data_IF_110547066453
#
_entry.id   IF_110547066453
#
_cell.length_a   1.000
_cell.length_b   1.000
_cell.length_c   1.000
_cell.angle_alpha   90.00
_cell.angle_beta   90.00
_cell.angle_gamma   90.00
#
_symmetry.space_group_name_H-M   'P 1'
#
loop_
_entity.id
_entity.type
_entity.pdbx_description
1 polymer ?
#
# COMPACT_ATOMS: atom_id res chain seq x y z
N UNK A 1 30.54 10.94 28.43
CA UNK A 1 29.26 10.94 27.94
C UNK A 1 29.81 11.20 26.90
N UNK A 2 29.46 10.30 25.92
CA UNK A 2 29.76 10.18 24.24
C UNK A 2 28.89 11.56 23.35
N UNK A 3 29.60 12.35 23.18
CA UNK A 3 28.87 13.25 22.27
C UNK A 3 28.74 12.52 20.75
N UNK A 4 27.33 12.03 20.54
CA UNK A 4 27.23 11.44 19.00
C UNK A 4 26.97 13.02 18.28
N UNK A 5 27.39 12.52 17.37
CA UNK A 5 27.12 13.41 16.07
C UNK A 5 25.74 13.22 15.33
N UNK A 6 25.32 14.10 14.47
CA UNK A 6 23.98 13.73 14.10
C UNK A 6 24.05 12.61 12.73
N UNK A 7 25.50 12.57 11.98
CA UNK A 7 25.95 11.38 11.27
C UNK A 7 26.22 10.34 11.86
N UNK A 8 26.80 9.99 13.14
CA UNK A 8 26.80 9.32 13.42
C UNK A 8 25.74 8.49 14.04
N UNK A 9 24.86 9.26 14.45
CA UNK A 9 23.14 8.78 14.80
C UNK A 9 22.39 8.47 13.16
N UNK A 10 23.27 8.79 12.46
CA UNK A 10 22.23 8.34 10.90
C UNK A 10 22.94 7.16 10.59
N UNK A 11 24.19 7.26 10.89
CA UNK A 11 24.68 5.33 10.65
C UNK A 11 24.38 4.55 11.54
N UNK A 12 23.82 4.61 12.79
CA UNK A 12 23.53 3.80 13.30
C UNK A 12 21.83 3.40 12.97
N UNK A 13 20.94 4.60 12.29
CA UNK A 13 19.87 4.43 12.19
C UNK A 13 19.57 3.19 11.15
N UNK A 14 20.58 3.84 10.19
CA UNK A 14 20.95 2.91 8.55
C UNK A 14 20.80 1.45 9.12
N UNK A 15 22.02 1.33 10.06
CA UNK A 15 22.18 0.01 10.45
C UNK A 15 21.46 -0.89 11.38
N UNK A 16 20.31 0.04 11.96
CA UNK A 16 19.21 -0.65 12.62
C UNK A 16 18.07 -0.73 11.29
N UNK A 17 17.81 -0.53 10.65
CA UNK A 17 17.17 -0.60 9.49
C UNK A 17 17.60 -2.02 8.62
N UNK A 18 18.64 -1.56 8.29
CA UNK A 18 19.02 -3.24 7.97
C UNK A 18 18.77 -4.37 8.81
N UNK A 19 19.13 -4.56 9.86
CA UNK A 19 18.42 -5.21 10.78
C UNK A 19 17.68 -5.40 10.60
N UNK A 20 16.59 -4.72 10.54
CA UNK A 20 14.77 -5.20 10.90
C UNK A 20 14.60 -6.08 9.82
N UNK A 21 15.77 -5.99 8.71
CA UNK A 21 15.26 -7.02 7.60
C UNK A 21 15.40 -7.96 8.22
N UNK A 22 16.46 -8.59 8.71
CA UNK A 22 16.27 -9.95 9.31
C UNK A 22 15.03 -10.09 10.40
N UNK A 23 15.04 -9.50 11.13
CA UNK A 23 13.51 -9.68 12.04
C UNK A 23 11.98 -10.08 11.30
N UNK A 24 12.13 -9.40 10.21
CA UNK A 24 11.20 -9.42 9.23
C UNK A 24 10.62 -10.72 8.90
N UNK A 25 11.88 -11.30 8.65
CA UNK A 25 12.01 -12.98 8.01
C UNK A 25 11.84 -13.77 9.13
N UNK A 26 11.04 -13.36 10.75
CA UNK A 26 10.47 -14.00 11.95
C UNK A 26 9.36 -13.16 12.00
N UNK A 27 9.06 -12.89 11.13
CA UNK A 27 7.47 -12.41 11.51
C UNK A 27 7.30 -11.38 12.43
N UNK A 28 7.80 -10.52 12.41
CA UNK A 28 7.82 -9.43 13.48
C UNK A 28 7.28 -8.12 13.18
N UNK A 29 7.02 -8.18 11.94
CA UNK A 29 6.49 -6.78 11.01
C UNK A 29 5.17 -7.02 10.15
N UNK A 30 5.17 -8.18 10.18
CA UNK A 30 4.24 -8.87 9.29
C UNK A 30 3.19 -9.43 9.82
N UNK A 31 3.08 -9.05 10.97
CA UNK A 31 1.85 -9.50 11.97
C UNK A 31 1.12 -8.19 12.05
N UNK A 32 0.94 -7.54 11.22
CA UNK A 32 0.00 -7.08 10.51
C UNK A 32 -0.21 -6.52 9.23
N UNK A 33 -1.60 -7.59 8.62
CA UNK A 33 -1.72 -7.60 7.10
C UNK A 33 -2.00 -6.78 6.47
N UNK A 34 -0.83 -6.00 5.86
CA UNK A 34 -1.43 -4.43 5.02
C UNK A 34 -1.46 -5.26 3.43
N UNK A 35 -2.98 -5.97 3.62
CA UNK A 35 -3.40 -6.46 1.91
C UNK A 35 -3.42 -5.96 0.86
N UNK A 36 -3.66 -4.73 1.07
CA UNK A 36 -3.89 -3.26 0.40
C UNK A 36 -2.59 -2.90 0.00
N UNK A 37 -1.66 -2.77 0.40
CA UNK A 37 -0.02 -2.54 0.49
C UNK A 37 0.34 -3.40 -0.31
N UNK A 38 0.13 -4.60 0.15
CA UNK A 38 1.42 -5.88 -0.86
C UNK A 38 0.24 -5.90 -2.50
N UNK A 39 -0.94 -5.69 -2.61
CA UNK A 39 -1.68 -5.55 -3.50
C UNK A 39 -1.44 -4.45 -4.75
N UNK A 40 -1.30 -2.92 -4.29
CA UNK A 40 -1.01 -2.28 -5.11
C UNK A 40 0.76 -1.94 -5.56
N UNK A 41 1.48 -2.57 -4.82
CA UNK A 41 3.13 -2.49 -4.64
C UNK A 41 3.27 -3.60 -6.33
N UNK A 42 2.41 -4.81 -5.81
CA UNK A 42 2.35 -5.77 -6.55
C UNK A 42 1.68 -5.41 -7.56
N UNK A 43 0.52 -4.72 -7.88
CA UNK A 43 0.29 -4.54 -9.36
C UNK A 43 0.95 -3.05 -10.33
N UNK A 44 1.79 -2.76 -9.79
CA UNK A 44 2.51 -1.04 -10.35
C UNK A 44 3.43 -1.56 -11.03
N UNK A 45 4.30 -2.59 -11.45
CA UNK A 45 4.56 -2.32 -12.43
C UNK A 45 4.15 -2.67 -13.59
N UNK A 46 2.86 -3.94 -13.56
CA UNK A 46 1.73 -3.92 -14.54
C UNK A 46 0.76 -3.11 -15.30
N UNK A 47 0.35 -2.39 -14.35
CA UNK A 47 -0.07 -0.44 -14.73
C UNK A 47 0.98 0.21 -15.71
N UNK A 48 2.05 0.58 -15.02
CA UNK A 48 2.70 1.87 -15.89
C UNK A 48 3.44 0.53 -17.03
N UNK A 49 3.11 1.49 -17.75
CA UNK A 49 3.65 1.30 -19.53
C UNK A 49 5.57 1.13 -19.10
N UNK A 50 6.06 0.19 -19.60
CA UNK A 50 7.35 -0.05 -19.39
C UNK A 50 8.00 -0.35 -17.89
N UNK A 51 7.31 -0.63 -16.95
CA UNK A 51 7.67 -1.18 -16.04
C UNK A 51 8.35 -1.01 -14.73
N UNK A 52 9.30 -2.03 -14.20
CA UNK A 52 10.04 -1.65 -13.38
C UNK A 52 11.15 -0.38 -13.95
N UNK A 53 11.60 -0.44 -15.23
CA UNK A 53 12.76 0.54 -15.88
C UNK A 53 12.06 2.21 -16.07
N UNK A 54 10.74 1.98 -16.00
CA UNK A 54 10.18 3.47 -15.98
C UNK A 54 9.90 3.99 -14.14
N UNK A 55 9.57 2.96 -13.44
CA UNK A 55 9.38 3.47 -12.20
C UNK A 55 10.68 4.17 -11.45
N UNK A 56 11.40 3.08 -12.12
CA UNK A 56 13.47 3.56 -11.49
C UNK A 56 13.68 5.48 -12.24
N UNK A 57 12.91 5.23 -13.52
CA UNK A 57 13.70 6.56 -14.05
C UNK A 57 12.63 7.83 -13.54
N UNK A 58 11.19 7.67 -13.10
CA UNK A 58 10.25 8.09 -12.61
C UNK A 58 10.62 8.62 -11.18
N UNK A 59 11.43 7.58 -10.12
CA UNK A 59 11.85 8.03 -9.06
C UNK A 59 13.08 8.88 -8.95
N UNK A 60 14.12 9.17 -10.26
CA UNK A 60 14.79 10.35 -10.23
C UNK A 60 14.53 11.45 -10.17
N UNK A 61 13.37 11.75 -11.22
CA UNK A 61 13.14 13.07 -11.40
C UNK A 61 13.00 14.70 -10.24
N UNK A 62 14.04 15.12 -10.99
CA UNK A 62 13.76 16.38 -9.57
C UNK A 62 12.28 17.31 -9.44
N UNK A 63 11.63 17.32 -10.20
CA UNK A 63 10.27 17.69 -9.66
C UNK A 63 9.20 16.50 -9.56
N UNK A 64 7.67 16.98 -9.25
CA UNK A 64 6.60 16.26 -9.14
C UNK A 64 5.38 16.46 -10.71
N UNK A 65 6.39 17.26 -11.66
CA UNK A 65 5.09 17.50 -12.74
C UNK A 65 5.57 16.10 -13.98
N UNK A 66 5.49 15.35 -13.13
CA UNK A 66 5.92 14.05 -14.11
C UNK A 66 4.33 13.32 -14.46
N UNK A 67 4.69 13.08 -16.28
CA UNK A 67 3.22 12.90 -16.62
C UNK A 67 3.90 11.16 -16.95
N UNK A 68 2.67 10.29 -16.33
CA UNK A 68 3.27 8.60 -16.16
C UNK A 68 2.23 8.12 -17.15
N UNK A 69 2.88 7.78 -17.92
CA UNK A 69 2.02 6.57 -18.80
C UNK A 69 1.57 5.10 -18.15
N UNK A 70 0.38 5.28 -17.91
CA UNK A 70 -0.31 4.26 -17.59
C UNK A 70 -1.36 3.60 -18.52
N UNK A 71 -1.39 2.43 -18.45
CA UNK A 71 -2.65 1.76 -19.01
C UNK A 71 -4.02 1.84 -19.57
N UNK A 72 -4.15 2.26 -20.44
CA UNK A 72 -5.49 2.50 -21.10
C UNK A 72 -6.65 1.00 -20.85
N UNK A 73 -7.93 1.01 -20.97
CA UNK A 73 -8.72 0.22 -20.93
C UNK A 73 -9.16 0.35 -22.81
N UNK A 74 -8.81 -0.45 -23.49
CA UNK A 74 -9.11 -0.87 -25.00
C UNK A 74 -10.58 -0.33 -25.21
N UNK A 75 -11.00 0.72 -26.14
CA UNK A 75 -12.77 0.13 -26.58
C UNK A 75 -12.63 0.58 -27.90
N UNK A 76 -11.90 -0.49 -28.48
CA UNK A 76 -11.33 -1.08 -29.78
C UNK A 76 -12.49 -2.09 -30.08
N UNK A 77 -13.52 -1.43 -31.13
CA UNK A 77 -14.01 -2.56 -31.40
C UNK A 77 -13.26 -3.62 -32.97
N UNK A 78 -13.94 -4.53 -32.69
CA UNK A 78 -13.91 -5.60 -34.03
C UNK A 78 -14.34 -5.46 -35.22
N UNK A 79 -14.41 -4.72 -36.28
CA UNK A 79 -14.80 -4.97 -37.65
C UNK A 79 -14.68 -6.37 -38.29
N UNK A 80 -15.43 -6.33 -39.17
CA UNK A 80 -15.76 -7.72 -39.61
C UNK A 80 -15.30 -7.73 -41.25
N UNK A 81 -15.17 -6.18 -41.86
CA UNK A 81 -14.75 -5.86 -43.46
C UNK A 81 -13.06 -5.73 -42.79
N UNK A 82 -12.30 -6.09 -44.12
CA UNK A 82 -10.90 -5.81 -44.24
C UNK A 82 -11.30 -4.09 -45.18
N UNK A 83 -10.66 -3.35 -44.27
CA UNK A 83 -10.84 -1.79 -45.03
C UNK A 83 -9.33 -1.61 -44.88
N UNK A 84 -9.19 -0.91 -46.28
CA UNK A 84 -7.02 -0.11 -46.66
C UNK A 84 -7.46 0.85 -45.88
N UNK A 85 -8.18 1.35 -44.90
CA UNK A 85 -7.65 1.95 -43.95
C UNK A 85 -7.08 2.01 -42.81
N UNK A 86 -5.83 2.96 -42.50
CA UNK A 86 -5.28 1.95 -40.99
C UNK A 86 -6.32 3.28 -40.54
N UNK A 87 -7.27 2.31 -39.24
CA UNK A 87 -7.88 3.08 -38.11
C UNK A 87 -6.81 3.61 -37.07
N UNK A 88 -7.21 4.71 -36.98
CA UNK A 88 -7.07 5.97 -36.29
C UNK A 88 -7.52 5.84 -34.37
N UNK A 89 -7.53 4.41 -34.03
CA UNK A 89 -7.50 4.28 -32.53
C UNK A 89 -7.11 4.70 -32.08
N UNK A 90 -7.51 5.42 -31.18
CA UNK A 90 -6.02 5.89 -29.95
C UNK A 90 -5.34 4.81 -28.85
N UNK A 91 -4.15 5.46 -28.86
CA UNK A 91 -3.37 4.46 -28.28
C UNK A 91 -4.27 3.64 -26.72
N UNK A 92 -3.62 2.56 -26.65
CA UNK A 92 -3.86 1.92 -25.27
C UNK A 92 -3.20 2.70 -24.04
N UNK A 93 -2.41 3.33 -24.18
CA UNK A 93 -1.93 4.09 -23.21
C UNK A 93 -2.76 5.68 -23.16
N UNK A 94 -2.43 5.89 -22.02
CA UNK A 94 -2.31 7.68 -21.10
C UNK A 94 -1.52 7.63 -20.36
N UNK A 95 -1.36 9.36 -20.50
CA UNK A 95 -0.51 10.38 -19.68
C UNK A 95 -0.98 10.89 -18.39
N UNK A 96 -0.87 10.25 -17.09
CA UNK A 96 -1.19 10.63 -16.48
C UNK A 96 -0.89 11.67 -15.24
N UNK A 97 -1.23 12.64 -14.89
CA UNK A 97 -0.24 13.48 -13.95
C UNK A 97 -0.61 13.00 -12.55
N UNK A 98 0.14 12.41 -11.68
CA UNK A 98 0.18 12.12 -10.48
C UNK A 98 0.03 13.21 -9.40
N UNK A 99 -0.99 12.50 -8.48
CA UNK A 99 -1.03 13.76 -7.12
C UNK A 99 0.04 13.16 -5.84
N UNK A 100 1.04 13.68 -5.34
CA UNK A 100 1.38 13.31 -4.50
C UNK A 100 0.95 14.10 -3.39
N UNK A 101 0.59 12.91 -1.88
CA UNK A 101 0.53 13.11 -0.86
C UNK A 101 1.67 13.10 0.31
N UNK A 102 2.12 13.85 1.11
CA UNK A 102 3.34 13.66 1.83
C UNK A 102 2.67 12.88 2.83
N UNK A 103 3.33 11.27 3.36
CA UNK A 103 3.14 10.52 4.46
C UNK A 103 3.84 10.57 5.12
N UNK A 104 3.78 10.56 6.79
CA UNK A 104 4.84 11.46 7.81
C UNK A 104 4.50 10.32 9.22
N UNK A 105 5.08 9.54 9.80
CA UNK A 105 5.35 9.10 11.65
C UNK A 105 4.74 10.27 12.36
N UNK A 106 5.14 11.61 12.23
CA UNK A 106 5.04 12.42 12.74
C UNK A 106 5.58 12.78 14.14
N UNK A 107 7.15 12.02 13.67
CA UNK A 107 8.85 11.75 14.43
C UNK A 107 8.23 11.42 15.56
N UNK A 108 9.79 10.95 16.18
CA UNK A 108 9.95 10.49 17.38
C UNK A 108 11.01 10.78 17.83
N UNK A 109 11.43 11.13 19.28
CA UNK A 109 12.59 11.47 19.88
C UNK A 109 13.46 10.48 20.79
N UNK A 110 14.64 10.09 20.91
CA UNK A 110 15.66 9.51 21.77
C UNK A 110 15.70 10.52 22.10
N UNK A 111 16.34 9.90 24.23
CA UNK A 111 17.14 10.74 25.04
C UNK A 111 18.71 9.78 24.43
N UNK A 112 19.83 10.72 24.38
CA UNK A 112 21.09 10.08 24.11
C UNK A 112 21.80 9.75 25.23
N UNK A 113 21.20 11.11 26.48
CA UNK A 113 21.78 10.63 27.62
C UNK A 113 21.39 10.08 28.87
N UNK A 114 20.05 9.66 29.05
CA UNK A 114 19.38 8.73 29.40
C UNK A 114 20.35 7.08 28.82
N UNK A 115 20.28 6.98 27.86
CA UNK A 115 20.98 5.71 27.36
C UNK A 115 21.95 5.69 28.01
N UNK A 116 22.95 6.04 27.84
CA UNK A 116 24.36 6.37 28.85
C UNK A 116 24.46 5.41 30.47
N UNK A 117 22.98 5.14 31.08
CA UNK A 117 22.85 5.00 32.86
C UNK A 117 21.84 3.93 32.61
N UNK A 118 20.85 3.13 31.36
CA UNK A 118 20.54 2.55 31.39
C UNK A 118 20.60 0.86 30.90
N UNK A 119 19.67 0.22 31.24
CA UNK A 119 20.34 -1.16 30.76
C UNK A 119 19.82 -1.12 29.30
N UNK A 120 19.54 -0.10 28.82
CA UNK A 120 19.32 -0.14 26.81
C UNK A 120 20.06 0.58 25.97
N UNK A 121 20.32 -0.11 25.29
CA UNK A 121 21.46 0.51 24.72
C UNK A 121 20.66 1.49 23.48
N UNK A 122 21.26 2.21 23.03
CA UNK A 122 20.47 3.32 22.09
C UNK A 122 19.90 2.85 20.72
N UNK A 123 20.59 1.89 20.55
CA UNK A 123 20.34 1.05 19.25
C UNK A 123 19.12 0.55 19.53
N UNK A 124 18.96 -0.19 20.67
CA UNK A 124 17.69 -0.93 20.83
C UNK A 124 16.72 0.45 20.88
N UNK A 125 16.33 1.21 21.69
CA UNK A 125 15.53 2.44 21.79
C UNK A 125 15.29 3.09 20.44
N UNK A 126 16.33 2.78 19.89
CA UNK A 126 15.90 3.56 18.53
C UNK A 126 15.17 2.26 17.36
N UNK A 127 15.63 1.36 17.42
CA UNK A 127 14.72 -0.27 17.18
C UNK A 127 13.85 0.03 17.21
N UNK A 128 13.05 0.10 18.32
CA UNK A 128 11.90 0.34 18.49
C UNK A 128 11.33 1.23 18.51
N UNK A 129 11.47 2.21 18.45
CA UNK A 129 10.80 3.74 17.52
C UNK A 129 10.57 3.19 16.19
N UNK A 130 11.68 3.12 15.45
CA UNK A 130 11.44 3.06 14.05
C UNK A 130 10.79 1.89 13.96
N UNK A 131 10.67 0.84 14.07
CA UNK A 131 9.78 -0.30 13.92
C UNK A 131 7.76 0.17 14.25
N UNK A 132 7.77 0.91 15.38
CA UNK A 132 6.76 1.56 15.22
C UNK A 132 6.37 2.39 14.80
N UNK A 133 7.51 3.34 13.81
CA UNK A 133 6.95 4.16 12.94
C UNK A 133 6.90 3.71 11.48
N UNK A 134 7.54 2.53 11.43
CA UNK A 134 7.11 1.95 9.87
C UNK A 134 5.92 1.40 9.82
N UNK A 135 5.43 0.28 11.05
CA UNK A 135 4.17 -0.31 11.23
C UNK A 135 3.30 1.31 11.16
N UNK A 136 3.22 2.41 11.84
CA UNK A 136 2.18 3.35 11.88
C UNK A 136 2.12 3.52 10.16
N UNK A 137 2.99 3.76 9.41
CA UNK A 137 3.52 4.10 8.06
C UNK A 137 2.85 3.49 6.96
N UNK A 138 2.99 2.15 7.40
CA UNK A 138 2.43 0.94 6.63
C UNK A 138 0.62 0.77 6.50
N UNK A 139 0.51 0.96 7.54
CA UNK A 139 -1.10 0.99 8.05
C UNK A 139 -1.59 2.56 7.88
N UNK A 140 -0.91 3.80 7.41
CA UNK A 140 -1.38 4.85 6.89
C UNK A 140 -1.76 4.60 5.35
N UNK A 141 -0.78 3.94 4.77
CA UNK A 141 -0.59 3.50 3.22
C UNK A 141 -1.53 2.63 2.82
N UNK A 142 -1.81 1.47 3.81
CA UNK A 142 -2.88 1.28 3.24
C UNK A 142 -4.61 1.36 3.76
N UNK A 143 -4.69 2.31 4.25
CA UNK A 143 -5.93 3.05 4.40
C UNK A 143 -5.87 4.15 3.62
N UNK A 144 -4.89 4.56 2.68
CA UNK A 144 -5.10 5.62 2.14
C UNK A 144 -5.52 4.62 0.73
N UNK A 145 -4.60 3.22 0.42
CA UNK A 145 -5.13 2.76 -0.63
C UNK A 145 -6.27 2.06 -0.41
N UNK A 146 -7.15 1.94 0.66
CA UNK A 146 -8.62 1.23 0.65
C UNK A 146 -9.59 2.96 0.43
N UNK A 147 -9.33 3.86 0.81
CA UNK A 147 -9.58 5.20 0.75
C UNK A 147 -9.55 5.62 -1.04
N UNK A 148 -8.72 5.26 -2.00
CA UNK A 148 -8.23 5.53 -3.46
C UNK A 148 -9.45 4.35 -3.62
N UNK A 149 -9.74 3.16 -3.38
CA UNK A 149 -10.29 2.11 -3.90
C UNK A 149 -11.70 2.13 -3.66
N UNK A 150 -12.04 2.93 -2.32
CA UNK A 150 -13.28 3.77 -2.57
C UNK A 150 -13.86 4.74 -3.55
N UNK A 151 -12.92 5.73 -3.52
CA UNK A 151 -13.18 6.78 -4.66
C UNK A 151 -12.90 6.47 -6.00
N UNK A 152 -12.17 5.05 -6.28
CA UNK A 152 -11.89 5.03 -7.88
C UNK A 152 -12.86 3.00 -8.23
N UNK A 153 -14.04 3.22 -7.04
CA UNK A 153 -14.73 1.83 -7.67
C UNK A 153 -15.94 2.05 -8.21
N UNK A 154 -16.30 1.14 -9.32
CA UNK A 154 -17.34 1.33 -10.37
C UNK A 154 -18.62 2.04 -9.46
N UNK A 155 -18.84 3.00 -10.39
CA UNK A 155 -20.38 3.34 -9.66
C UNK A 155 -21.27 2.76 -10.69
N UNK A 156 -22.21 1.91 -11.46
CA UNK A 156 -22.85 1.39 -12.49
C UNK A 156 -22.73 -0.29 -11.56
N UNK A 157 -23.93 -1.08 -12.00
CA UNK A 157 -23.38 -2.32 -11.64
C UNK A 157 -23.04 -3.18 -13.15
N UNK A 158 -22.60 -2.17 -13.86
CA UNK A 158 -21.53 -2.96 -15.51
C UNK A 158 -22.51 -3.56 -16.09
N UNK A 159 -22.51 -4.59 -17.00
CA UNK A 159 -23.58 -5.78 -17.25
C UNK A 159 -23.71 -6.77 -16.39
N UNK A 160 -24.73 -5.81 -15.48
CA UNK A 160 -25.50 -7.16 -14.60
C UNK A 160 -25.62 -8.37 -14.94
N UNK A 161 -24.20 -9.22 -13.75
CA UNK A 161 -25.11 -10.28 -13.67
C UNK A 161 -26.26 -10.50 -12.72
N UNK A 162 -27.03 -11.63 -12.73
CA UNK A 162 -27.97 -11.57 -12.06
C UNK A 162 -27.92 -12.73 -10.71
N UNK A 163 -26.38 -12.70 -10.41
CA UNK A 163 -26.30 -13.68 -9.65
C UNK A 163 -26.16 -13.16 -8.15
N UNK A 164 -25.61 -11.66 -8.41
CA UNK A 164 -25.80 -10.73 -6.80
C UNK A 164 -26.61 -9.43 -7.17
N UNK A 165 -27.16 -8.67 -6.13
CA UNK A 165 -27.55 -7.77 -6.36
C UNK A 165 -26.82 -6.08 -6.10
N UNK A 166 -26.97 -5.73 -7.08
CA UNK A 166 -26.29 -4.44 -7.08
C UNK A 166 -26.98 -3.09 -6.46
N UNK A 167 -26.28 -2.78 -5.36
CA UNK A 167 -26.80 -1.32 -4.83
C UNK A 167 -26.15 -0.14 -4.67
N UNK A 168 -26.84 0.60 -5.71
CA UNK A 168 -26.82 1.22 -6.08
C UNK A 168 -26.19 2.87 -4.98
N UNK A 169 -26.59 3.00 -3.88
CA UNK A 169 -26.51 3.52 -2.80
C UNK A 169 -24.92 3.62 -2.61
N UNK A 170 -25.02 2.44 -2.34
CA UNK A 170 -23.14 1.77 -1.51
C UNK A 170 -22.62 1.42 -3.27
N UNK A 171 -22.30 1.41 -4.26
CA UNK A 171 -21.62 0.98 -5.07
C UNK A 171 -21.23 -0.08 -5.28
N UNK A 172 -21.75 -1.19 -5.04
CA UNK A 172 -21.39 -2.36 -4.50
C UNK A 172 -22.43 -3.47 -4.73
N UNK A 173 -22.28 -4.40 -5.19
CA UNK A 173 -22.43 -5.74 -5.12
C UNK A 173 -22.47 -6.82 -4.02
N UNK A 174 -23.71 -7.09 -3.48
CA UNK A 174 -24.51 -7.86 -2.63
C UNK A 174 -24.68 -9.15 -2.97
N UNK A 175 -23.89 -9.95 -2.13
CA UNK A 175 -24.63 -11.41 -1.91
C UNK A 175 -25.10 -11.78 -0.62
N UNK A 176 -26.58 -12.11 -0.74
CA UNK A 176 -27.44 -12.79 0.46
C UNK A 176 -26.90 -13.70 1.24
N UNK A 177 -27.42 -14.00 2.70
CA UNK A 177 -26.83 -15.01 3.55
C UNK A 177 -26.94 -16.44 2.69
N UNK A 178 -28.64 -16.70 2.14
CA UNK A 178 -28.59 -17.78 1.73
C UNK A 178 -27.44 -18.59 0.87
N UNK A 179 -26.72 -17.48 -0.31
CA UNK A 179 -25.51 -17.76 -1.14
C UNK A 179 -24.27 -17.44 -0.58
N UNK A 180 -24.10 -17.32 0.51
CA UNK A 180 -23.13 -17.32 1.42
C UNK A 180 -21.69 -17.80 0.75
N UNK A 181 -22.02 -19.46 0.85
CA UNK A 181 -20.84 -20.09 0.46
C UNK A 181 -20.56 -20.32 -1.24
N UNK A 182 -21.11 -19.12 -1.80
CA UNK A 182 -20.85 -19.72 -3.13
C UNK A 182 -20.03 -17.62 -3.51
N UNK A 183 -20.13 -16.94 -2.73
CA UNK A 183 -19.62 -16.03 -2.72
C UNK A 183 -18.55 -15.23 -3.62
N UNK A 184 -17.52 -15.83 -3.40
CA UNK A 184 -16.40 -16.30 -4.67
C UNK A 184 -16.59 -16.38 -6.01
N UNK A 185 -17.48 -17.42 -6.34
CA UNK A 185 -17.72 -17.86 -7.28
C UNK A 185 -18.88 -17.08 -8.16
N UNK A 186 -19.50 -16.16 -7.59
CA UNK A 186 -20.61 -15.27 -7.94
C UNK A 186 -19.53 -14.12 -8.29
N UNK A 187 -18.88 -13.76 -7.51
CA UNK A 187 -17.94 -12.67 -7.80
C UNK A 187 -17.21 -12.92 -9.18
N UNK A 188 -16.33 -14.38 -9.33
CA UNK A 188 -15.97 -14.34 -10.45
C UNK A 188 -16.78 -14.53 -11.19
N UNK A 189 -17.93 -15.00 -11.94
CA UNK A 189 -18.52 -14.89 -12.44
C UNK A 189 -19.13 -13.49 -12.77
N UNK A 190 -19.43 -13.23 -12.26
CA UNK A 190 -20.02 -10.95 -12.76
C UNK A 190 -18.36 -10.81 -13.20
N UNK A 191 -17.18 -10.56 -12.86
CA UNK A 191 -16.28 -10.05 -13.25
C UNK A 191 -16.53 -10.57 -14.90
N UNK A 192 -16.54 -12.20 -14.60
CA UNK A 192 -16.32 -12.32 -16.58
C UNK A 192 -17.46 -11.74 -17.41
N UNK A 193 -18.01 -11.65 -16.58
CA UNK A 193 -19.52 -11.18 -17.58
C UNK A 193 -19.60 -9.82 -17.37
N UNK A 194 -18.77 -9.02 -16.34
CA UNK A 194 -18.49 -7.32 -17.22
C UNK A 194 -17.29 -7.32 -18.41
N UNK A 195 -16.22 -8.71 -18.62
CA UNK A 195 -15.41 -8.32 -19.41
C UNK A 195 -14.31 -8.14 -18.68
N UNK A 196 -14.48 -8.83 -17.56
CA UNK A 196 -12.95 -8.86 -16.98
C UNK A 196 -12.01 -9.74 -16.96
N UNK A 197 -10.74 -10.02 -17.78
CA UNK A 197 -10.00 -10.84 -17.90
C UNK A 197 -9.12 -10.98 -16.53
N UNK A 198 -9.00 -12.25 -15.92
CA UNK A 198 -8.43 -12.87 -14.56
C UNK A 198 -6.69 -12.87 -14.77
N UNK A 199 -5.80 -12.77 -14.33
CA UNK A 199 -6.07 -13.20 -12.64
C UNK A 199 -6.71 -12.37 -11.85
N UNK A 200 -7.97 -12.16 -11.01
CA UNK A 200 -8.20 -10.89 -10.11
C UNK A 200 -7.37 -11.07 -8.95
N UNK A 201 -7.19 -9.45 -8.47
CA UNK A 201 -6.64 -9.28 -7.34
C UNK A 201 -7.96 -8.93 -6.51
N UNK A 202 -7.94 -9.58 -4.85
CA UNK A 202 -8.92 -9.51 -4.10
C UNK A 202 -8.40 -9.35 -2.63
N UNK A 203 -8.80 -7.76 -2.41
CA UNK A 203 -8.77 -7.18 -1.04
C UNK A 203 -9.96 -7.36 -0.27
N UNK A 204 -9.37 -7.99 0.96
CA UNK A 204 -11.36 -8.56 1.84
C UNK A 204 -10.54 -8.05 2.96
N UNK A 205 -11.80 -8.06 3.74
CA UNK A 205 -12.48 -8.38 5.47
C UNK A 205 -11.59 -9.11 5.96
N UNK A 206 -11.10 -9.43 7.39
CA UNK A 206 -10.87 -10.44 7.92
C UNK A 206 -12.77 -11.01 7.75
N UNK A 207 -12.22 -12.00 9.52
CA UNK A 207 -13.88 -12.64 9.21
C UNK A 207 -14.66 -13.41 8.72
N UNK A 208 -15.84 -13.21 7.74
CA UNK A 208 -16.86 -14.73 7.30
C UNK A 208 -15.98 -14.66 5.94
N UNK A 209 -15.28 -13.71 5.62
CA UNK A 209 -15.14 -13.81 3.73
C UNK A 209 -13.53 -14.95 4.19
N UNK A 210 -12.40 -14.06 4.97
CA UNK A 210 -11.18 -15.04 5.66
C UNK A 210 -11.58 -16.29 6.06
N UNK A 211 -12.33 -16.45 6.76
CA UNK A 211 -13.01 -17.99 6.89
C UNK A 211 -13.50 -18.81 5.99
N UNK A 212 -14.24 -18.14 4.93
CA UNK A 212 -14.56 -18.84 3.40
C UNK A 212 -13.36 -19.25 2.82
N UNK A 213 -12.66 -18.51 2.81
CA UNK A 213 -10.99 -18.84 2.21
C UNK A 213 -10.37 -19.77 2.94
N UNK A 214 -10.41 -20.29 3.87
CA UNK A 214 -9.83 -21.00 4.87
C UNK A 214 -10.55 -22.33 4.73
N UNK A 215 -11.55 -22.39 4.95
CA UNK A 215 -12.60 -23.48 4.87
C UNK A 215 -12.60 -23.59 3.09
N UNK A 216 -12.45 -22.98 2.55
CA UNK A 216 -12.17 -23.68 1.06
C UNK A 216 -11.05 -24.30 0.44
N UNK A 217 -10.09 -23.59 1.25
CA UNK A 217 -8.49 -24.19 1.17
C UNK A 217 -8.66 -25.78 1.97
N UNK A 218 -9.17 -25.76 3.33
CA UNK A 218 -9.31 -27.06 3.67
C UNK A 218 -10.36 -28.57 3.16
N UNK A 219 -11.60 -27.69 2.22
CA UNK A 219 -12.33 -28.97 1.97
C UNK A 219 -11.63 -29.26 0.45
N UNK A 220 -10.46 -28.37 0.04
CA UNK A 220 -9.47 -29.01 -0.96
C UNK A 220 -8.75 -30.04 -0.98
N UNK A 221 -8.18 -30.40 0.56
CA UNK A 221 -7.11 -30.94 0.77
C UNK A 221 -7.23 -32.70 0.75
N UNK A 222 -8.74 -32.58 0.22
CA UNK A 222 -9.40 -34.29 0.12
C UNK A 222 -9.31 -34.53 -1.89
N UNK A 223 -9.28 -33.41 -2.43
CA UNK A 223 -10.06 -33.36 -3.84
C UNK A 223 -8.83 -32.08 -4.45
N UNK A 224 -7.88 -32.40 -5.43
CA UNK A 224 -6.66 -31.31 -5.65
C UNK A 224 -7.49 -30.83 -6.76
N UNK A 225 -8.12 -31.45 -7.76
CA UNK A 225 -8.97 -31.21 -9.09
C UNK A 225 -9.27 -30.05 -9.21
N UNK A 226 -10.29 -29.83 -7.98
CA UNK A 226 -11.30 -28.95 -7.79
C UNK A 226 -10.48 -27.61 -6.95
N UNK A 227 -10.08 -27.33 -6.11
CA UNK A 227 -9.18 -26.17 -5.25
C UNK A 227 -8.22 -26.03 -6.30
N UNK A 228 -7.30 -26.16 -7.19
CA UNK A 228 -6.17 -25.73 -7.64
C UNK A 228 -7.29 -24.90 -8.77
N UNK A 229 -8.72 -25.46 -9.12
CA UNK A 229 -9.56 -24.59 -10.11
C UNK A 229 -9.67 -23.29 -9.34
N UNK A 230 -10.32 -23.11 -8.43
CA UNK A 230 -11.50 -22.47 -7.70
C UNK A 230 -10.27 -21.23 -6.84
N UNK A 231 -9.56 -21.71 -6.40
CA UNK A 231 -8.44 -20.79 -5.65
C UNK A 231 -7.21 -20.71 -6.58
N UNK A 232 -6.48 -21.54 -7.43
CA UNK A 232 -5.16 -21.14 -8.09
C UNK A 232 -5.00 -20.45 -9.09
N UNK A 233 -6.59 -20.46 -9.90
CA UNK A 233 -6.40 -20.02 -11.76
C UNK A 233 -7.43 -18.74 -11.54
N UNK A 234 -7.79 -17.91 -10.39
CA UNK A 234 -8.65 -17.19 -10.77
C UNK A 234 -8.54 -15.92 -9.56
N UNK A 235 -7.93 -15.81 -8.20
CA UNK A 235 -7.81 -14.95 -7.74
C UNK A 235 -6.64 -14.55 -6.75
N UNK A 236 -6.01 -13.89 -6.41
CA UNK A 236 -4.80 -13.72 -5.28
C UNK A 236 -5.78 -12.76 -4.34
N UNK A 237 -5.26 -13.36 -3.34
CA UNK A 237 -6.15 -13.16 -2.18
C UNK A 237 -4.91 -12.11 -1.17
N UNK A 238 -5.81 -10.69 -0.80
CA UNK A 238 -4.82 -9.78 0.03
C UNK A 238 -6.16 -9.39 1.56
N UNK A 239 -5.64 -10.37 2.50
CA UNK A 239 -6.05 -9.85 3.82
C UNK A 239 -5.94 -8.57 4.03
N UNK A 240 -6.84 -7.62 4.45
CA UNK A 240 -6.53 -6.51 5.35
C UNK A 240 -7.33 -5.88 6.66
N UNK A 241 -6.14 -5.81 7.34
CA UNK A 241 -7.00 -5.30 8.93
C UNK A 241 -7.68 -4.13 8.93
N UNK A 242 -7.29 -2.64 8.33
CA UNK A 242 -7.90 -1.88 8.01
C UNK A 242 -9.14 -1.84 7.15
N UNK A 243 -9.60 -2.62 6.84
CA UNK A 243 -10.65 -2.91 5.82
C UNK A 243 -12.08 -2.88 6.81
N UNK A 244 -12.99 -1.98 6.63
CA UNK A 244 -13.53 -1.95 7.97
C UNK A 244 -15.25 -2.57 6.79
N UNK A 245 -15.97 -3.40 6.79
CA UNK A 245 -17.61 -4.02 6.07
C UNK A 245 -17.81 -2.22 6.13
N UNK A 246 -18.84 -2.19 5.70
CA UNK A 246 -20.37 -1.76 5.12
C UNK A 246 -21.15 -1.92 6.84
N UNK A 247 -21.93 -1.31 7.29
CA UNK A 247 -23.23 -1.61 8.07
C UNK A 247 -23.87 -2.79 7.36
N UNK A 248 -24.19 -3.73 8.10
CA UNK A 248 -25.10 -4.98 7.62
C UNK A 248 -24.53 -5.78 6.92
N UNK A 249 -23.39 -5.76 6.52
CA UNK A 249 -22.03 -7.04 6.31
C UNK A 249 -21.78 -7.67 7.23
N UNK A 250 -21.33 -8.68 6.65
CA UNK A 250 -20.45 -10.05 7.11
C UNK A 250 -19.24 -9.93 7.01
N UNK A 251 -18.93 -9.04 5.61
CA UNK A 251 -17.98 -8.99 5.35
C UNK A 251 -17.50 -8.11 3.55
N UNK A 252 -16.42 -7.43 3.37
CA UNK A 252 -16.53 -7.03 2.13
C UNK A 252 -15.30 -7.25 1.21
N UNK A 253 -15.17 -6.95 0.02
CA UNK A 253 -14.08 -7.25 -1.03
C UNK A 253 -13.69 -5.92 -1.98
N UNK A 254 -12.75 -5.94 -2.36
CA UNK A 254 -12.65 -4.98 -3.83
C UNK A 254 -12.27 -6.40 -4.23
N UNK A 255 -12.59 -6.48 -5.93
CA UNK A 255 -11.67 -7.00 -6.77
C UNK A 255 -12.05 -6.38 -7.88
N UNK A 256 -10.09 -6.72 -8.54
CA UNK A 256 -10.17 -6.11 -9.82
C UNK A 256 -8.98 -6.56 -10.23
N UNK A 257 -8.93 -6.62 -12.00
CA UNK A 257 -8.18 -7.31 -12.43
C UNK A 257 -6.66 -6.92 -12.05
N UNK A 258 -5.54 -7.79 -11.94
CA UNK A 258 -3.90 -7.26 -12.14
C UNK A 258 -3.84 -6.12 -13.14
N UNK A 259 -3.02 -5.05 -12.08
CA UNK A 259 -2.55 -3.98 -12.96
C UNK A 259 -3.43 -3.24 -13.37
N UNK A 260 -4.68 -3.18 -12.19
CA UNK A 260 -5.65 -1.95 -12.36
C UNK A 260 -5.10 -1.04 -11.70
N UNK A 261 -3.94 -0.93 -10.12
CA UNK A 261 -4.08 0.37 -9.76
C UNK A 261 -2.43 0.07 -9.72
N UNK A 262 -1.61 0.80 -8.86
CA UNK A 262 -0.60 1.51 -8.73
C UNK A 262 -0.08 2.63 -7.79
N UNK A 263 1.49 2.52 -7.29
CA UNK A 263 1.42 3.01 -6.26
C UNK A 263 2.90 3.82 -6.73
N UNK A 264 3.59 4.87 -6.57
CA UNK A 264 4.64 5.83 -6.90
C UNK A 264 5.17 6.36 -5.83
N UNK A 265 6.11 6.16 -5.43
CA UNK A 265 6.91 6.81 -4.36
C UNK A 265 7.56 7.66 -4.93
N UNK A 266 7.89 8.82 -4.08
CA UNK A 266 9.09 9.75 -4.69
C UNK A 266 9.15 10.67 -3.55
N UNK A 267 10.76 10.97 -3.70
CA UNK A 267 11.33 11.63 -2.25
C UNK A 267 12.04 12.81 -2.57
N UNK A 268 12.52 13.65 -2.35
CA UNK A 268 12.77 15.11 -2.81
C UNK A 268 14.45 14.55 -2.94
N UNK A 269 14.91 15.45 -3.93
CA UNK A 269 16.13 15.64 -4.71
C UNK A 269 17.03 15.50 -3.18
N UNK A 270 17.26 16.34 -2.40
CA UNK A 270 18.00 16.67 -1.29
C UNK A 270 18.13 15.47 -0.22
N UNK A 271 17.29 14.81 -0.06
CA UNK A 271 17.40 13.50 0.76
C UNK A 271 17.89 12.42 -0.21
N UNK A 272 17.91 12.58 -1.46
CA UNK A 272 18.33 11.69 -2.46
C UNK A 272 20.15 11.54 -2.24
N UNK A 273 20.34 12.28 -2.16
CA UNK A 273 21.64 13.08 -2.28
C UNK A 273 22.32 12.64 -0.67
N UNK A 274 21.42 12.92 -0.16
CA UNK A 274 21.83 12.92 1.47
C UNK A 274 22.57 14.53 1.54
N UNK A 275 22.71 14.97 3.08
CA UNK A 275 22.99 16.24 3.26
C UNK A 275 23.54 16.01 5.08
N UNK A 276 24.11 17.19 5.68
CA UNK A 276 24.17 17.55 6.78
C UNK A 276 24.32 19.21 6.94
N UNK A 277 23.76 19.59 8.35
CA UNK A 277 23.52 20.95 8.72
C UNK A 277 24.66 21.05 9.72
N UNK A 278 26.42 20.89 9.71
CA UNK A 278 26.91 20.78 10.39
C UNK A 278 26.36 19.70 11.40
N UNK A 279 27.07 19.51 12.88
CA UNK A 279 26.72 18.22 13.45
C UNK A 279 25.51 18.37 14.02
N UNK A 280 24.67 18.76 14.07
CA UNK A 280 23.40 19.14 14.60
C UNK A 280 21.64 18.67 13.40
N UNK A 281 21.98 18.57 12.31
CA UNK A 281 20.56 17.61 11.42
C UNK A 281 21.82 17.03 10.23
N UNK A 282 20.81 15.96 10.05
CA UNK A 282 21.34 14.96 9.02
C UNK A 282 20.16 14.65 8.62
N UNK A 283 20.04 14.60 6.94
CA UNK A 283 19.34 13.90 6.17
C UNK A 283 19.42 12.76 5.13
N UNK A 284 19.04 11.62 4.74
CA UNK A 284 18.76 10.76 3.83
C UNK A 284 17.64 10.15 3.68
N UNK A 285 18.00 9.32 2.39
CA UNK A 285 17.00 8.35 1.88
C UNK A 285 17.25 6.48 2.79
N UNK A 286 16.69 6.30 3.34
CA UNK A 286 16.65 5.13 3.45
C UNK A 286 15.13 3.68 3.04
N UNK A 287 15.92 2.65 2.58
CA UNK A 287 14.98 1.59 2.51
C UNK A 287 13.89 1.55 3.18
N UNK A 288 12.84 1.10 2.45
CA UNK A 288 11.90 0.47 3.72
C UNK A 288 12.24 -1.06 4.17
N UNK A 289 12.13 -1.50 5.21
CA UNK A 289 12.67 -2.87 6.01
C UNK A 289 11.65 -3.84 5.16
N UNK A 290 10.52 -3.39 4.74
CA UNK A 290 9.89 -4.92 4.33
C UNK A 290 9.37 -4.56 2.49
N UNK A 291 9.64 -3.28 2.26
CA UNK A 291 9.16 -3.24 0.67
C UNK A 291 10.40 -2.19 0.48
N UNK A 292 10.78 -3.24 -0.39
CA UNK A 292 12.37 -2.63 -1.28
C UNK A 292 12.21 -1.41 -2.39
N UNK A 293 10.60 -1.87 -2.40
CA UNK A 293 10.09 -0.45 -4.04
C UNK A 293 9.62 0.12 -3.39
N UNK A 294 9.52 0.73 -1.89
CA UNK A 294 9.34 2.09 -1.13
C UNK A 294 10.41 2.46 -0.55
N UNK A 295 10.69 3.94 -0.67
CA UNK A 295 12.25 4.34 0.09
C UNK A 295 11.73 5.70 1.19
N UNK A 296 12.07 6.01 2.17
CA UNK A 296 11.50 6.96 3.16
C UNK A 296 12.66 8.40 3.11
N UNK A 297 12.18 9.02 3.13
CA UNK A 297 12.77 10.31 3.93
C UNK A 297 13.41 10.17 5.23
N UNK A 298 14.31 10.47 5.91
CA UNK A 298 14.97 10.63 7.14
C UNK A 298 15.53 11.74 7.49
N UNK A 299 15.11 12.33 7.85
CA UNK A 299 15.48 13.29 8.61
C UNK A 299 15.71 12.97 10.34
N UNK A 300 17.25 13.35 10.85
CA UNK A 300 17.69 13.63 12.21
C UNK A 300 17.82 15.18 12.81
N UNK A 301 17.50 15.50 13.51
CA UNK A 301 17.78 16.60 14.28
C UNK A 301 17.97 16.75 15.68
N UNK A 302 19.24 17.07 16.09
CA UNK A 302 20.00 16.64 17.03
C UNK A 302 19.61 18.37 17.99
N UNK A 303 19.12 18.69 19.63
CA UNK A 303 18.90 19.29 20.12
C UNK A 303 19.26 19.48 21.32
N UNK A 304 20.45 19.77 21.55
CA UNK A 304 20.24 20.36 23.71
C UNK A 304 19.24 20.93 24.27
N UNK A 305 18.20 19.55 24.91
CA UNK A 305 16.81 19.99 25.66
C UNK A 305 17.44 21.00 26.95
N UNK A 306 17.40 22.47 26.72
CA UNK A 306 17.26 22.92 28.00
C UNK A 306 15.88 21.77 29.02
N UNK A 307 16.72 21.89 30.60
CA UNK A 307 15.64 21.06 31.23
C UNK A 307 14.69 21.15 31.55
N UNK A 308 13.75 22.30 30.72
CA UNK A 308 12.51 22.57 31.21
C UNK A 308 11.51 21.80 30.04
N UNK A 309 11.98 21.28 29.25
CA UNK A 309 10.41 20.65 28.40
C UNK A 309 10.38 19.43 28.63
N UNK A 310 10.88 18.74 29.34
CA UNK A 310 10.92 17.26 29.80
C UNK A 310 10.98 16.67 31.50
N UNK A 311 10.46 18.31 32.11
CA UNK A 311 10.51 17.92 33.65
C UNK A 311 9.10 17.76 33.80
N UNK A 312 8.60 16.95 33.67
CA UNK A 312 7.10 17.13 34.40
C UNK A 312 6.87 15.70 35.09
N UNK A 313 8.37 15.67 35.92
CA UNK A 313 8.83 15.03 37.21
C UNK A 313 10.11 15.09 38.49
N UNK A 314 10.33 16.80 38.32
CA UNK A 314 10.98 17.21 39.09
C UNK A 314 12.61 17.19 39.22
N UNK A 315 13.07 16.54 38.16
CA UNK A 315 14.58 16.00 37.82
C UNK A 315 15.05 16.64 36.81
N UNK A 316 15.86 17.75 36.98
CA UNK A 316 16.00 18.38 35.70
C UNK A 316 17.50 17.47 34.97
N UNK A 317 17.45 17.18 34.11
CA UNK A 317 18.63 16.76 33.51
C UNK A 317 19.18 18.16 32.86
N UNK A 318 19.90 18.96 33.15
CA UNK A 318 20.98 19.86 32.85
C UNK A 318 21.50 19.02 31.62
N UNK A 319 21.90 19.01 30.48
CA UNK A 319 22.67 18.44 29.23
C UNK A 319 21.68 17.27 29.02
N UNK A 320 20.61 16.94 28.60
CA UNK A 320 20.20 16.07 27.94
C UNK A 320 20.75 16.24 26.41
N UNK A 321 21.22 15.17 25.81
CA UNK A 321 21.26 15.24 24.26
C UNK A 321 19.92 14.42 23.88
N UNK A 322 18.81 15.55 22.62
CA UNK A 322 17.67 14.85 22.45
C UNK A 322 18.17 14.80 20.71
N UNK A 323 17.87 13.46 20.57
CA UNK A 323 17.84 13.28 18.95
C UNK A 323 16.11 12.97 18.27
N UNK A 324 15.77 13.89 17.73
CA UNK A 324 14.49 14.02 16.91
C UNK A 324 14.43 13.37 14.94
N UNK A 325 13.60 12.20 15.02
CA UNK A 325 13.44 11.56 14.01
C UNK A 325 12.68 11.89 13.10
N UNK A 326 12.16 11.82 11.96
CA UNK A 326 11.35 12.37 10.94
C UNK A 326 11.33 11.55 10.13
N UNK A 327 10.33 10.39 9.92
CA UNK A 327 10.47 9.35 8.41
C UNK A 327 9.13 10.24 7.78
N UNK A 328 9.13 10.48 6.77
CA UNK A 328 8.28 11.07 5.14
C UNK A 328 8.86 10.31 3.81
N UNK A 329 8.04 10.61 3.07
CA UNK A 329 8.08 10.19 1.30
C UNK A 329 6.56 11.08 0.63
N UNK A 330 7.05 10.78 -0.01
CA UNK A 330 5.53 11.64 -0.94
C UNK A 330 5.43 10.18 -1.86
N UNK A 331 3.52 9.64 -1.96
CA UNK A 331 3.32 9.06 -2.47
C UNK A 331 1.81 9.68 -3.44
N UNK A 332 1.90 8.90 -4.87
CA UNK A 332 0.90 9.05 -5.55
C UNK A 332 0.71 7.79 -5.71
N UNK A 333 -1.26 7.27 -5.63
CA UNK A 333 -2.08 6.87 -6.29
C UNK A 333 -2.24 6.80 -7.56
N UNK A 334 -2.41 5.36 -8.43
CA UNK A 334 -2.71 5.59 -10.27
C UNK A 334 -4.06 4.97 -10.29
N UNK A 335 -4.46 4.70 -10.95
CA UNK A 335 -5.52 3.58 -11.71
C UNK A 335 -5.55 3.61 -13.09
N UNK A 336 -5.61 2.62 -13.29
CA UNK A 336 -5.81 2.30 -14.99
C UNK A 336 -6.65 3.32 -15.62
N UNK A 337 -6.64 3.89 -16.83
CA UNK A 337 -7.08 4.77 -17.35
C UNK A 337 -8.39 4.59 -17.95
N UNK A 338 -9.61 5.29 -17.64
CA UNK A 338 -10.95 4.98 -18.34
C UNK A 338 -11.67 5.78 -18.99
N UNK A 339 -11.81 5.86 -20.12
CA UNK A 339 -12.85 7.30 -20.70
C UNK A 339 -14.21 6.74 -20.30
N UNK A 340 -14.75 5.70 -19.52
CA UNK A 340 -16.12 5.74 -19.14
C UNK A 340 -16.03 5.96 -17.80
N UNK A 341 -16.81 6.67 -17.33
CA UNK A 341 -17.35 6.94 -16.00
C UNK A 341 -17.80 5.57 -15.19
N UNK A 342 -17.84 4.97 -14.32
CA UNK A 342 -17.97 3.72 -13.59
C UNK A 342 -17.71 2.34 -14.29
N UNK A 343 -16.26 2.92 -15.16
CA UNK A 343 -15.88 1.00 -15.55
C UNK A 343 -14.33 1.22 -15.33
N UNK A 344 -14.33 1.66 -14.35
CA UNK A 344 -12.47 1.84 -13.29
C UNK A 344 -11.89 0.52 -13.19
N UNK A 345 -12.77 -1.15 -13.28
CA UNK A 345 -12.44 -2.53 -13.68
C UNK A 345 -11.61 -2.48 -11.52
N UNK A 346 -12.36 -1.49 -10.72
CA UNK A 346 -12.54 -2.07 -9.58
C UNK A 346 -13.90 -1.98 -8.93
N UNK A 347 -14.45 -3.41 -8.66
CA UNK A 347 -15.60 -3.73 -8.57
C UNK A 347 -15.59 -4.05 -6.69
N UNK A 348 -16.60 -3.24 -5.76
CA UNK A 348 -17.38 -3.71 -4.76
C UNK A 348 -17.99 -5.03 -4.34
N UNK A 349 -17.46 -5.76 -3.61
CA UNK A 349 -18.31 -6.84 -3.46
C UNK A 349 -18.77 -6.32 -1.51
N UNK A 350 -20.08 -7.11 -1.37
CA UNK A 350 -20.41 -7.06 0.08
C UNK A 350 -21.60 -8.57 0.11
N UNK A 351 -20.48 -9.85 1.39
CA UNK A 351 -21.95 -10.33 2.11
C UNK A 351 -22.61 -9.62 3.28
N UNK A 352 -23.96 -10.13 2.68
CA UNK A 352 -24.73 -9.48 3.86
C UNK A 352 -25.16 -10.42 4.94
N UNK A 353 -25.78 -10.12 6.09
CA UNK A 353 -25.33 -9.88 7.12
C UNK A 353 -26.93 -11.09 7.76
N UNK A 354 -27.82 -10.61 6.47
CA UNK A 354 -29.41 -10.98 6.77
C UNK A 354 -29.85 -11.27 5.27
#
# INVERSE_FOLDING_TARGET
MANYTASEILTRAVAVSATMNAGIQKGELRGNLNGALDCIIKNTPELIVGGAATIATLKTRPDHSIKIPVLKRSTRTVGSTRNCATSTTADDTALVTPSFTTVTDGGFQVNLSAADGNMYNIEQQLANSMKQSFRILHEKLALDTLTFLETNKATSAGQVGTLMTWNALNGQQQNTLANRDNFFGYAYEEMRQNKYSGPYDVIHTFGDLGFQIARQANQGAGNSTNLAWQLGQGFNFFGEQQFTGASGTTGSAYIMEAGTIGMINWNRPDFRTGGNLGDMEVWATIPDPIYPEISWELKIKRSCGDGNTYNTGGVGYENSQLASFLISADFSRLARYTSTAGDTGVMKYAQMSA
#
